data_IF_410325602783
#
_entry.id   IF_410325602783
#
_cell.length_a   1.000
_cell.length_b   1.000
_cell.length_c   1.000
_cell.angle_alpha   90.00
_cell.angle_beta   90.00
_cell.angle_gamma   90.00
#
_symmetry.space_group_name_H-M   'P 1'
#
loop_
_entity.id
_entity.type
_entity.pdbx_description
1 polymer ?
#
# COMPACT_ATOMS: atom_id res chain seq x y z
N UNK A 1 -9.53 2.82 -18.67
CA UNK A 1 -8.56 2.55 -19.13
C UNK A 1 -7.79 1.45 -19.06
N UNK A 2 -7.66 1.37 -20.91
CA UNK A 2 -6.91 0.13 -20.35
C UNK A 2 -5.59 0.29 -20.10
N UNK A 3 -4.53 -0.56 -19.33
CA UNK A 3 -3.16 -0.76 -18.67
C UNK A 3 -2.31 -1.61 -19.58
N UNK A 4 -1.45 -0.93 -20.26
CA UNK A 4 -0.46 -1.31 -21.16
C UNK A 4 0.97 -1.09 -20.92
N UNK A 5 1.73 -1.92 -19.66
CA UNK A 5 2.32 -1.72 -19.14
C UNK A 5 4.04 -1.44 -20.12
N UNK A 6 4.95 -1.04 -19.58
CA UNK A 6 6.63 -0.48 -20.47
C UNK A 6 7.03 -1.69 -19.91
N UNK A 7 8.09 -2.24 -20.68
CA UNK A 7 8.94 -3.48 -20.15
C UNK A 7 9.40 -3.20 -18.32
N UNK A 8 9.81 -2.06 -18.28
CA UNK A 8 10.55 -1.68 -16.71
C UNK A 8 9.53 -1.83 -15.65
N UNK A 9 8.07 -1.32 -16.42
CA UNK A 9 7.07 -1.62 -15.09
C UNK A 9 6.68 -3.26 -14.92
N UNK A 10 6.90 -3.74 -16.01
CA UNK A 10 6.54 -5.17 -15.88
C UNK A 10 7.63 -5.91 -14.83
N UNK A 11 8.75 -5.37 -15.32
CA UNK A 11 9.92 -5.65 -14.69
C UNK A 11 9.61 -5.38 -13.50
N UNK A 12 9.49 -4.11 -12.73
CA UNK A 12 9.19 -3.87 -11.28
C UNK A 12 7.96 -4.86 -10.93
N UNK A 13 7.00 -4.89 -11.51
CA UNK A 13 5.94 -5.63 -10.87
C UNK A 13 6.30 -6.85 -10.66
N UNK A 14 7.21 -7.67 -11.57
CA UNK A 14 7.86 -8.92 -10.95
C UNK A 14 8.42 -8.84 -9.81
N UNK A 15 9.30 -8.25 -9.87
CA UNK A 15 10.06 -7.95 -8.41
C UNK A 15 9.78 -7.98 -7.45
N UNK A 16 8.16 -7.51 -7.57
CA UNK A 16 7.35 -7.03 -6.11
C UNK A 16 6.89 -8.68 -5.69
N UNK A 17 6.58 -8.94 -6.84
CA UNK A 17 5.83 -10.65 -7.05
C UNK A 17 7.02 -11.58 -6.26
N UNK A 18 7.98 -11.72 -6.91
CA UNK A 18 9.50 -12.52 -6.37
C UNK A 18 9.73 -12.00 -5.17
N UNK A 19 9.84 -11.08 -4.68
CA UNK A 19 10.71 -10.63 -3.36
C UNK A 19 9.72 -9.94 -2.35
N UNK A 20 9.72 -11.24 -1.19
CA UNK A 20 8.53 -10.52 -0.03
C UNK A 20 9.29 -9.07 0.45
N UNK A 21 10.67 -8.75 0.33
CA UNK A 21 11.18 -7.39 1.08
C UNK A 21 11.44 -7.02 -0.46
N UNK A 22 11.08 -5.99 -0.69
CA UNK A 22 10.86 -5.20 -2.14
C UNK A 22 11.25 -3.78 -1.90
N UNK A 23 12.43 -2.64 -2.67
CA UNK A 23 12.29 -1.46 -2.66
C UNK A 23 12.06 -1.09 -4.12
N UNK A 24 11.80 -0.21 -4.60
CA UNK A 24 11.09 0.10 -6.17
C UNK A 24 12.25 1.75 -5.79
N UNK A 25 12.95 1.79 -7.03
CA UNK A 25 13.36 3.39 -6.70
C UNK A 25 12.93 3.81 -8.49
N UNK A 26 11.87 4.54 -8.31
CA UNK A 26 11.69 5.06 -9.74
C UNK A 26 11.11 6.29 -9.83
N UNK A 27 11.91 7.13 -10.74
CA UNK A 27 11.34 8.60 -10.79
C UNK A 27 9.82 8.96 -10.90
N UNK A 28 9.74 10.15 -10.03
CA UNK A 28 7.84 10.68 -10.28
C UNK A 28 7.02 10.78 -11.51
N UNK A 29 6.12 10.26 -11.67
CA UNK A 29 5.34 10.24 -13.10
C UNK A 29 5.31 8.74 -13.66
N UNK A 30 6.69 8.26 -13.35
CA UNK A 30 6.88 6.61 -14.05
C UNK A 30 6.03 5.13 -13.74
N UNK A 31 4.94 5.63 -12.95
CA UNK A 31 3.93 4.63 -12.61
C UNK A 31 4.09 3.68 -11.27
N UNK A 32 4.37 3.98 -10.27
CA UNK A 32 4.95 3.45 -9.18
C UNK A 32 3.39 2.86 -8.67
N UNK A 33 2.75 3.55 -8.56
CA UNK A 33 1.35 3.55 -8.08
C UNK A 33 0.57 2.32 -8.79
N UNK A 34 0.58 2.53 -10.19
CA UNK A 34 -0.16 1.30 -11.17
C UNK A 34 0.89 -0.13 -11.27
N UNK A 35 2.17 0.44 -10.84
CA UNK A 35 2.72 -1.07 -10.74
C UNK A 35 2.72 -1.47 -9.83
N UNK A 36 2.50 -0.84 -8.44
CA UNK A 36 2.20 -1.67 -6.97
C UNK A 36 0.55 -2.23 -7.00
N UNK A 37 -0.02 -1.55 -7.24
CA UNK A 37 -1.54 -2.12 -7.69
C UNK A 37 -1.94 -3.15 -8.56
N UNK A 38 -1.08 -3.34 -9.64
CA UNK A 38 -1.24 -4.67 -10.45
C UNK A 38 -0.63 -5.89 -9.44
N UNK A 39 0.95 -5.63 -9.16
CA UNK A 39 1.25 -6.95 -8.14
C UNK A 39 0.11 -7.07 -7.09
N UNK A 40 -0.40 -6.30 -6.28
CA UNK A 40 -1.70 -6.05 -5.33
C UNK A 40 -2.20 -7.59 -6.26
N UNK A 41 -2.91 -7.21 -6.66
CA UNK A 41 -4.09 -7.73 -7.70
C UNK A 41 -3.93 -9.09 -8.08
N UNK A 42 -2.42 -9.15 -8.68
CA UNK A 42 -2.45 -10.69 -8.96
C UNK A 42 -1.62 -11.36 -7.70
N UNK A 43 -1.02 -10.71 -6.85
CA UNK A 43 -0.84 -11.49 -5.61
C UNK A 43 -2.20 -11.69 -4.72
N UNK A 44 -3.10 -11.43 -4.93
CA UNK A 44 -4.41 -11.92 -4.50
C UNK A 44 -5.20 -12.42 -5.18
N UNK A 45 -5.67 -12.05 -6.80
CA UNK A 45 -6.49 -12.97 -7.38
C UNK A 45 -5.81 -13.85 -8.24
N UNK A 46 -4.40 -13.90 -8.40
CA UNK A 46 -3.76 -15.24 -9.00
C UNK A 46 -2.97 -16.04 -8.33
N UNK A 47 -2.02 -15.62 -7.57
CA UNK A 47 -1.30 -15.99 -6.68
C UNK A 47 -1.91 -16.34 -5.30
N UNK A 48 -3.11 -15.92 -4.80
CA UNK A 48 -3.39 -16.58 -3.83
C UNK A 48 -2.67 -16.11 -2.45
N UNK A 49 -1.48 -15.36 -2.59
CA UNK A 49 -0.62 -14.99 -1.63
C UNK A 49 -1.36 -14.29 -0.45
N UNK A 50 -1.58 -13.13 -0.75
CA UNK A 50 -2.15 -11.89 -0.30
C UNK A 50 -3.67 -11.70 0.10
N UNK A 51 -4.20 -11.55 0.89
CA UNK A 51 -5.60 -11.02 1.38
C UNK A 51 -6.02 -9.62 1.93
N UNK A 52 -4.74 -8.79 2.88
CA UNK A 52 -5.37 -7.69 3.01
C UNK A 52 -3.63 -7.01 3.06
N UNK A 53 -3.73 -5.76 2.46
CA UNK A 53 -2.79 -5.03 1.76
C UNK A 53 -2.77 -3.23 2.74
N UNK A 54 -1.84 -3.23 3.59
CA UNK A 54 -1.41 -2.22 4.15
C UNK A 54 -1.43 -0.62 3.60
N UNK A 55 -1.37 0.37 2.93
CA UNK A 55 -1.27 1.23 2.27
C UNK A 55 -0.71 2.12 3.08
N UNK A 56 0.52 2.85 3.38
CA UNK A 56 0.82 3.72 4.02
C UNK A 56 1.05 4.98 2.87
N UNK A 57 0.94 6.00 3.10
CA UNK A 57 1.19 7.15 1.84
C UNK A 57 1.37 9.06 3.05
N UNK A 58 1.75 9.46 2.01
CA UNK A 58 1.47 10.57 2.91
C UNK A 58 -0.20 11.10 2.26
N UNK A 59 -0.65 11.99 3.41
CA UNK A 59 -2.10 12.22 3.17
C UNK A 59 -2.80 12.99 2.15
N UNK A 60 -2.20 13.45 1.26
CA UNK A 60 -2.50 13.78 -0.09
C UNK A 60 -2.81 12.57 -1.33
N UNK A 61 -1.30 12.43 -1.07
CA UNK A 61 -1.50 11.21 -1.82
C UNK A 61 -2.59 9.81 -1.72
N UNK A 62 -2.97 9.16 -0.38
CA UNK A 62 -3.63 8.51 0.16
C UNK A 62 -4.77 8.82 -0.09
N UNK A 63 -5.37 10.38 0.09
CA UNK A 63 -6.91 10.65 -0.41
C UNK A 63 -6.87 10.56 -1.89
N UNK A 64 -6.19 11.27 -2.76
CA UNK A 64 -6.38 11.27 -3.80
C UNK A 64 -5.72 10.20 -5.04
N UNK A 65 -4.63 10.05 -4.51
CA UNK A 65 -4.04 9.36 -5.95
C UNK A 65 -3.81 7.69 -6.12
N UNK A 66 -4.09 7.23 -4.90
CA UNK A 66 -3.96 5.97 -4.79
C UNK A 66 -5.71 5.41 -4.90
N UNK A 67 -6.46 5.72 -4.53
CA UNK A 67 -8.13 5.48 -5.22
C UNK A 67 -8.23 6.16 -6.43
N UNK A 68 -7.79 7.14 -7.07
CA UNK A 68 -7.89 8.08 -8.38
C UNK A 68 -7.01 6.37 -9.52
N UNK A 69 -5.93 5.55 -9.06
CA UNK A 69 -5.37 4.88 -9.97
C UNK A 69 -6.85 3.35 -9.85
N UNK A 70 -7.10 3.25 -8.44
CA UNK A 70 -7.86 2.40 -8.50
C UNK A 70 -9.44 2.59 -9.98
N UNK A 71 -9.45 3.64 -9.36
CA UNK A 71 -10.49 3.92 -10.73
C UNK A 71 -10.55 4.14 -12.29
N UNK A 72 -8.91 4.43 -12.37
CA UNK A 72 -8.85 5.01 -13.48
C UNK A 72 -8.36 3.36 -14.58
N UNK A 73 -7.76 2.24 -14.11
CA UNK A 73 -7.45 1.27 -14.64
C UNK A 73 -8.71 -0.10 -14.35
N UNK A 74 -8.59 -0.37 -15.95
CA UNK A 74 -9.62 -1.62 -15.82
C UNK A 74 -9.49 -2.39 -15.33
N UNK A 75 -8.42 -3.12 -14.61
CA UNK A 75 -7.83 -4.45 -14.69
C UNK A 75 -7.74 -4.17 -13.16
N UNK A 76 -7.95 -3.04 -12.67
CA UNK A 76 -8.04 -2.28 -11.20
C UNK A 76 -9.42 -2.11 -10.53
N UNK A 77 -10.35 -2.25 -11.35
CA UNK A 77 -11.81 -1.62 -10.86
C UNK A 77 -12.37 -3.06 -9.65
N UNK A 78 -11.85 -3.94 -10.04
CA UNK A 78 -12.61 -4.92 -8.97
C UNK A 78 -11.82 -4.99 -7.54
N UNK A 79 -10.89 -4.59 -7.50
CA UNK A 79 -9.82 -4.00 -6.31
C UNK A 79 -11.07 -2.70 -5.32
N UNK A 80 -11.17 -3.72 -4.18
CA UNK A 80 -12.38 -2.94 -2.98
C UNK A 80 -10.50 -2.80 -2.07
N UNK A 81 -11.39 -1.15 -1.74
CA UNK A 81 -10.44 -0.62 -0.24
C UNK A 81 -11.11 0.60 0.17
N UNK A 82 -10.55 0.71 1.36
CA UNK A 82 -11.10 1.45 2.27
C UNK A 82 -9.84 2.51 2.40
N UNK A 83 -10.06 3.59 2.77
CA UNK A 83 -9.74 4.92 3.18
C UNK A 83 -9.19 5.39 4.73
N UNK A 84 -8.89 5.20 5.41
CA UNK A 84 -8.58 5.27 6.89
C UNK A 84 -7.82 6.76 6.92
N UNK A 85 -8.21 7.76 6.77
CA UNK A 85 -7.81 9.02 6.70
C UNK A 85 -8.88 10.22 7.05
N UNK A 86 -8.60 11.43 7.82
CA UNK A 86 -9.79 11.68 8.43
C UNK A 86 -9.91 12.29 9.74
N UNK A 87 -11.32 12.34 10.17
CA UNK A 87 -11.82 12.13 11.99
C UNK A 87 -11.69 10.27 12.23
N UNK A 88 -11.46 10.68 13.80
CA UNK A 88 -11.20 8.56 14.12
C UNK A 88 -12.69 7.70 13.90
N UNK A 89 -13.46 8.77 13.63
CA UNK A 89 -14.90 7.91 13.41
C UNK A 89 -14.66 7.54 11.89
N UNK A 90 -14.28 7.93 10.69
CA UNK A 90 -14.09 7.59 9.75
C UNK A 90 -12.78 6.65 9.34
N UNK A 91 -12.14 6.78 10.27
CA UNK A 91 -10.85 5.80 10.49
C UNK A 91 -11.51 4.57 10.60
N UNK A 92 -11.84 4.39 12.12
CA UNK A 92 -12.36 3.32 12.45
C UNK A 92 -13.49 2.65 11.47
N UNK A 93 -14.36 3.47 10.56
CA UNK A 93 -15.30 2.90 10.00
C UNK A 93 -14.33 2.13 8.71
N UNK A 94 -13.41 3.25 8.09
CA UNK A 94 -12.34 2.37 7.28
C UNK A 94 -11.97 0.92 7.86
N UNK A 95 -11.27 0.87 9.09
CA UNK A 95 -10.48 -0.38 9.63
C UNK A 95 -11.68 -1.49 9.68
N UNK A 96 -12.91 -1.49 9.86
CA UNK A 96 -14.11 -2.28 9.95
C UNK A 96 -14.63 -2.66 8.71
N UNK A 97 -14.31 -2.37 7.57
CA UNK A 97 -14.73 -2.35 6.91
C UNK A 97 -13.75 -3.87 6.32
N UNK A 98 -14.36 -5.19 6.44
CA UNK A 98 -13.62 -6.55 6.17
C UNK A 98 -13.73 -6.64 4.99
N UNK A 99 -14.47 -6.28 4.02
CA UNK A 99 -14.45 -6.39 2.58
C UNK A 99 -13.45 -5.67 1.55
N UNK A 100 -12.44 -4.52 2.51
CA UNK A 100 -11.75 -4.26 1.82
C UNK A 100 -10.37 -4.75 1.94
N UNK A 101 -9.71 -4.79 0.82
CA UNK A 101 -8.84 -5.96 0.19
C UNK A 101 -7.35 -4.91 0.62
N UNK A 102 -7.26 -3.44 0.14
CA UNK A 102 -6.98 -2.53 0.54
C UNK A 102 -6.82 -1.78 1.92
N UNK A 103 -6.58 -1.37 2.53
CA UNK A 103 -6.55 -0.31 3.40
C UNK A 103 -5.59 0.50 3.42
N UNK A 104 -5.96 2.11 3.46
CA UNK A 104 -4.95 3.18 2.82
C UNK A 104 -5.01 3.93 3.98
N UNK A 105 -3.86 4.11 4.61
CA UNK A 105 -3.86 5.38 5.89
C UNK A 105 -2.68 6.00 5.71
N UNK A 106 -3.11 7.29 5.99
CA UNK A 106 -1.82 8.49 6.11
C UNK A 106 -0.62 8.25 7.11
N UNK A 107 0.78 8.35 6.51
CA UNK A 107 1.80 7.93 7.32
C UNK A 107 1.56 8.33 8.74
N UNK A 108 0.78 9.53 9.40
CA UNK A 108 0.68 10.49 10.57
C UNK A 108 -0.10 9.59 11.42
N UNK A 109 -1.10 8.75 11.07
CA UNK A 109 -1.74 7.38 11.88
C UNK A 109 -1.34 6.07 12.12
N UNK A 110 -0.49 5.86 11.51
CA UNK A 110 0.40 4.40 12.16
C UNK A 110 0.50 4.23 13.32
N UNK A 111 1.13 4.92 14.01
CA UNK A 111 1.22 4.51 15.54
C UNK A 111 -0.51 4.27 15.92
N UNK A 112 -1.32 5.65 15.60
CA UNK A 112 -2.62 5.16 16.12
C UNK A 112 -3.21 4.10 15.83
N UNK A 113 -2.96 3.63 14.63
CA UNK A 113 -3.38 2.34 13.84
C UNK A 113 -2.87 0.68 14.79
N UNK A 114 -1.78 0.91 14.81
CA UNK A 114 -0.85 -0.38 15.79
C UNK A 114 -1.70 -0.09 17.32
N UNK A 115 -1.84 1.02 17.64
CA UNK A 115 -2.65 1.45 19.31
C UNK A 115 -4.22 0.57 19.47
N UNK A 116 -4.77 0.76 18.44
CA UNK A 116 -6.20 0.90 17.96
C UNK A 116 -6.69 -0.27 17.58
N UNK A 117 -6.15 -1.05 16.75
CA UNK A 117 -6.57 -2.25 16.33
C UNK A 117 -5.73 -3.58 16.09
N UNK A 118 -6.40 -4.27 15.98
CA UNK A 118 -6.05 -5.27 15.92
C UNK A 118 -5.29 -5.58 14.27
N UNK A 119 -3.93 -6.37 14.29
CA UNK A 119 -3.52 -6.44 12.87
C UNK A 119 -4.33 -7.44 12.35
N UNK A 120 -4.01 -7.45 11.11
CA UNK A 120 -4.79 -8.37 9.68
C UNK A 120 -3.96 -8.47 8.83
N UNK A 121 -3.06 -7.21 8.72
CA UNK A 121 -2.52 -6.89 7.43
C UNK A 121 -1.54 -8.12 7.06
N UNK A 122 -1.71 -8.87 5.88
CA UNK A 122 -0.62 -9.81 5.44
C UNK A 122 0.49 -8.97 4.48
N UNK A 123 0.02 -8.03 4.25
CA UNK A 123 0.98 -7.22 3.15
C UNK A 123 0.74 -5.64 3.50
N UNK A 124 2.32 -5.10 3.97
CA UNK A 124 2.49 -3.29 3.87
C UNK A 124 3.08 -2.43 2.49
N UNK A 125 2.64 -1.21 1.72
CA UNK A 125 3.31 -0.72 1.26
C UNK A 125 3.41 0.34 1.78
N UNK A 126 4.58 0.65 1.93
CA UNK A 126 4.98 2.13 2.63
C UNK A 126 5.26 3.32 1.34
N UNK A 127 4.48 3.96 0.83
CA UNK A 127 4.74 5.11 -0.41
C UNK A 127 5.33 5.94 0.61
N UNK A 128 6.53 6.77 -0.14
CA UNK A 128 7.73 7.86 0.16
C UNK A 128 8.14 7.01 1.33
N UNK A 129 9.05 5.92 1.00
CA UNK A 129 9.93 5.08 2.02
C UNK A 129 10.84 6.04 2.72
N UNK A 130 11.58 6.62 1.97
CA UNK A 130 12.62 8.03 2.29
C UNK A 130 12.23 9.11 3.41
N UNK A 131 11.16 9.22 3.20
CA UNK A 131 10.45 10.43 4.41
C UNK A 131 9.98 9.23 5.56
N UNK A 132 9.46 8.72 5.39
CA UNK A 132 8.73 7.53 6.38
C UNK A 132 9.77 7.34 7.42
N UNK A 133 11.01 6.73 6.85
CA UNK A 133 12.52 6.30 7.60
C UNK A 133 12.54 7.20 8.21
N UNK A 134 13.31 8.15 7.76
CA UNK A 134 14.30 9.58 7.95
C UNK A 134 13.67 9.91 8.97
N UNK A 135 12.61 10.09 9.67
CA UNK A 135 12.50 10.30 11.58
C UNK A 135 12.55 9.63 11.70
N UNK A 136 13.00 9.00 12.75
CA UNK A 136 13.63 8.13 13.23
C UNK A 136 12.31 8.15 14.60
N UNK A 137 11.19 7.92 13.92
CA UNK A 137 9.78 8.33 14.21
C UNK A 137 9.37 7.21 15.07
N UNK A 138 8.20 7.20 16.07
CA UNK A 138 7.45 6.19 16.62
C UNK A 138 6.74 5.29 15.45
N UNK A 139 6.06 6.10 14.44
CA UNK A 139 5.52 5.13 13.66
C UNK A 139 6.49 4.08 12.80
N UNK A 140 7.92 4.76 12.11
CA UNK A 140 8.84 3.42 12.25
C UNK A 140 8.96 2.04 13.14
N UNK A 141 9.39 2.50 14.01
CA UNK A 141 9.24 1.92 15.25
C UNK A 141 7.94 0.81 15.60
N UNK A 142 6.90 1.30 15.54
CA UNK A 142 5.48 0.89 15.66
C UNK A 142 5.34 -0.30 14.72
N UNK A 143 5.15 0.07 12.97
CA UNK A 143 5.43 -0.70 12.31
C UNK A 143 5.82 -1.85 12.35
N UNK A 144 7.37 -1.38 12.63
CA UNK A 144 8.52 -2.60 12.67
C UNK A 144 8.30 -3.66 13.62
N UNK A 145 7.21 -3.52 15.08
CA UNK A 145 6.52 -3.92 15.83
C UNK A 145 5.74 -5.27 15.06
N UNK A 146 5.17 -5.10 13.81
CA UNK A 146 4.27 -5.85 13.22
C UNK A 146 5.12 -6.81 12.19
N UNK A 147 6.10 -6.25 11.78
CA UNK A 147 6.76 -7.33 10.98
C UNK A 147 6.69 -8.82 10.58
N UNK A 148 6.93 -9.38 12.05
CA UNK A 148 7.20 -10.79 12.39
C UNK A 148 5.85 -11.35 11.64
N UNK A 149 4.21 -10.66 11.61
CA UNK A 149 3.12 -10.55 11.40
C UNK A 149 3.04 -10.05 9.57
N UNK A 150 3.80 -9.27 9.27
CA UNK A 150 3.80 -8.89 7.44
C UNK A 150 4.71 -10.10 6.57
N UNK A 151 4.07 -11.14 5.62
CA UNK A 151 4.13 -11.71 4.66
C UNK A 151 5.19 -11.20 3.70
N UNK A 152 4.75 -9.63 3.23
CA UNK A 152 5.44 -8.45 2.15
C UNK A 152 5.61 -7.52 2.66
N UNK A 153 6.60 -7.09 2.51
CA UNK A 153 6.86 -5.40 2.75
C UNK A 153 7.52 -4.73 1.38
N UNK A 154 6.84 -4.06 0.59
CA UNK A 154 7.37 -2.68 -0.36
C UNK A 154 7.22 -1.40 -0.05
N UNK A 155 8.15 -0.78 0.16
CA UNK A 155 9.00 0.32 0.16
C UNK A 155 8.78 0.94 -1.50
N UNK A 156 8.26 2.04 -1.58
CA UNK A 156 8.34 3.03 -2.97
C UNK A 156 9.13 4.38 -2.82
N UNK A 157 10.01 4.72 -3.35
CA UNK A 157 10.52 5.84 -3.48
C UNK A 157 11.22 6.87 -4.67
N UNK A 158 10.97 7.73 -4.66
CA UNK A 158 11.62 8.58 -6.03
C UNK A 158 12.98 9.08 -5.31
N UNK A 159 13.34 9.50 -6.28
CA UNK A 159 15.09 10.63 -6.26
C UNK A 159 14.62 11.50 -5.76
#
# INVERSE_FOLDING_TARGET
MKYSPHEYQEYAKRFIIEHPEAAIFLDCGMGKTVITLTAIQELINDYFDVKRVLVIAPLRVGLTSWPAEIAKWDHLKNLRYSVAIGSTAKRIAALNDKTAQIVIINRENVDWLIKHNAWDYDMVVIDELSSFKSHKSKRFKALMSKRPFVKRIVGLTGT
#
